data_IF_020102653939
#
_entry.id   IF_020102653939
#
_cell.length_a   1.000
_cell.length_b   1.000
_cell.length_c   1.000
_cell.angle_alpha   90.00
_cell.angle_beta   90.00
_cell.angle_gamma   90.00
#
_symmetry.space_group_name_H-M   'P 1'
#
loop_
_entity.id
_entity.type
_entity.pdbx_description
1 polymer ?
#
# COMPACT_ATOMS: atom_id res chain seq x y z
N UNK A 1 12.79 -3.72 -8.42
CA UNK A 1 11.85 -2.84 -8.95
C UNK A 1 10.78 -2.10 -8.45
N UNK A 2 9.88 -2.75 -7.05
CA UNK A 2 8.83 -2.85 -6.45
C UNK A 2 8.50 -1.07 -5.55
N UNK A 3 9.85 -0.80 -6.08
CA UNK A 3 10.15 0.83 -4.65
C UNK A 3 9.45 1.75 -5.20
N UNK A 4 8.81 1.57 -6.62
CA UNK A 4 8.24 2.75 -7.09
C UNK A 4 6.31 3.60 -6.85
N UNK A 5 5.68 1.90 -7.02
CA UNK A 5 4.47 2.72 -6.47
C UNK A 5 4.31 3.09 -5.15
N UNK A 6 4.69 2.81 -4.10
CA UNK A 6 4.06 3.65 -2.86
C UNK A 6 4.50 4.98 -2.70
N UNK A 7 5.63 5.44 -2.76
CA UNK A 7 6.01 7.46 -2.97
C UNK A 7 4.76 7.76 -3.88
N UNK A 8 4.68 7.94 -4.98
CA UNK A 8 3.84 7.95 -6.01
C UNK A 8 2.48 8.40 -5.27
N UNK A 9 1.57 7.00 -5.51
CA UNK A 9 0.86 7.09 -4.99
C UNK A 9 0.34 8.32 -3.80
N UNK A 10 1.07 7.79 -2.78
CA UNK A 10 1.05 8.60 -1.75
C UNK A 10 1.03 10.43 -1.91
N UNK A 11 1.89 11.03 -2.48
CA UNK A 11 2.75 12.41 -2.66
C UNK A 11 1.03 12.87 -3.76
N UNK A 12 0.28 11.95 -4.06
CA UNK A 12 -0.55 12.70 -5.44
C UNK A 12 -1.60 12.75 -4.87
N UNK A 13 -2.26 11.36 -4.62
CA UNK A 13 -3.62 11.39 -3.91
C UNK A 13 -3.64 11.86 -3.03
N UNK A 14 -3.01 11.33 -1.75
CA UNK A 14 -3.49 11.90 -0.06
C UNK A 14 -2.59 12.45 0.76
N UNK A 15 -1.87 13.43 0.38
CA UNK A 15 -0.77 13.94 1.02
C UNK A 15 -0.83 14.22 2.64
N UNK A 16 -1.68 13.69 3.40
CA UNK A 16 -1.85 13.64 4.87
C UNK A 16 -2.80 12.45 5.51
N UNK A 17 -2.97 11.78 4.71
CA UNK A 17 -4.03 10.50 5.13
C UNK A 17 -2.88 8.79 4.72
N UNK A 18 -2.16 8.57 5.76
CA UNK A 18 -0.58 7.28 5.97
C UNK A 18 -1.81 6.70 6.60
N UNK A 19 -2.33 5.33 6.02
CA UNK A 19 -3.08 4.25 6.57
C UNK A 19 -2.41 3.06 5.70
N UNK A 20 -2.69 1.66 6.66
CA UNK A 20 -2.54 0.57 6.16
C UNK A 20 -3.01 0.05 4.79
N UNK A 21 -4.30 0.74 4.30
CA UNK A 21 -4.91 0.97 3.27
C UNK A 21 -3.85 0.90 1.91
N UNK A 22 -2.34 1.67 2.28
CA UNK A 22 -1.51 1.83 1.25
C UNK A 22 -0.91 0.74 1.16
N UNK A 23 -0.64 -0.23 1.97
CA UNK A 23 0.22 -1.44 2.15
C UNK A 23 -0.41 -2.34 1.05
N UNK A 24 -1.86 -2.42 1.84
CA UNK A 24 -2.81 -3.62 1.21
C UNK A 24 -2.72 -2.96 -0.06
N UNK A 25 -2.79 -2.01 -0.97
CA UNK A 25 -2.72 -1.75 -2.14
C UNK A 25 -1.07 -2.20 -2.63
N UNK A 26 0.25 -1.77 -2.21
CA UNK A 26 1.34 -2.31 -2.35
C UNK A 26 1.23 -3.71 -2.56
N UNK A 27 0.51 -4.66 -1.58
CA UNK A 27 0.74 -5.87 -1.19
C UNK A 27 -0.03 -6.45 -2.77
N UNK A 28 -1.35 -6.16 -2.98
CA UNK A 28 -1.84 -6.38 -4.05
C UNK A 28 -1.53 -6.29 -5.25
N UNK A 29 -0.74 -5.16 -5.66
CA UNK A 29 0.51 -5.37 -6.85
C UNK A 29 1.48 -5.95 -6.87
N UNK A 30 1.81 -6.77 -5.95
CA UNK A 30 2.97 -7.82 -5.47
C UNK A 30 1.55 -9.07 -5.69
N UNK A 31 0.58 -9.16 -5.45
CA UNK A 31 -0.23 -10.45 -6.44
C UNK A 31 -0.71 -10.40 -7.36
N UNK A 32 -0.71 -8.99 -7.97
CA UNK A 32 -0.77 -9.20 -8.95
C UNK A 32 0.78 -9.28 -10.35
N UNK A 33 1.68 -8.88 -9.76
CA UNK A 33 3.19 -9.05 -10.47
C UNK A 33 3.19 -10.87 -10.11
N UNK A 34 3.06 -11.38 -9.52
CA UNK A 34 3.08 -13.11 -9.41
C UNK A 34 2.01 -13.63 -10.38
N UNK A 35 1.37 -13.63 -10.48
CA UNK A 35 0.82 -13.79 -11.64
C UNK A 35 0.92 -14.09 -12.73
N UNK A 36 1.08 -12.28 -13.12
CA UNK A 36 1.47 -11.81 -14.28
C UNK A 36 2.82 -11.45 -14.91
N UNK A 37 3.95 -11.64 -13.86
CA UNK A 37 5.71 -12.00 -13.83
C UNK A 37 6.40 -10.74 -14.51
N UNK A 38 5.15 -9.52 -14.21
CA UNK A 38 5.85 -7.86 -14.49
C UNK A 38 4.59 -7.26 -13.28
N UNK A 39 5.19 -6.18 -13.21
CA UNK A 39 4.82 -5.40 -12.62
C UNK A 39 3.35 -4.81 -13.26
N UNK A 40 2.12 -4.53 -12.84
CA UNK A 40 0.83 -4.55 -13.42
C UNK A 40 0.99 -2.69 -13.48
N UNK A 41 1.70 -2.14 -12.79
CA UNK A 41 1.32 -0.38 -13.22
C UNK A 41 3.01 -0.27 -13.36
N UNK A 42 3.76 0.27 -14.39
CA UNK A 42 5.11 0.07 -14.75
C UNK A 42 5.06 2.06 -14.95
N UNK A 43 4.38 2.56 -14.47
CA UNK A 43 4.43 3.76 -14.45
C UNK A 43 5.36 4.48 -14.76
N UNK A 44 6.09 5.48 -15.43
CA UNK A 44 7.36 6.87 -15.48
C UNK A 44 7.13 7.47 -14.37
N UNK A 45 6.15 8.27 -14.64
CA UNK A 45 5.72 9.42 -13.66
C UNK A 45 3.97 9.34 -13.62
N UNK A 46 4.29 10.28 -12.62
CA UNK A 46 2.34 10.03 -11.53
C UNK A 46 1.63 10.16 -12.04
N UNK A 47 1.10 11.19 -13.55
CA UNK A 47 0.25 11.23 -14.78
C UNK A 47 0.17 9.62 -15.61
N UNK A 48 0.89 9.23 -15.93
CA UNK A 48 1.00 7.84 -16.59
C UNK A 48 1.04 6.84 -15.38
N UNK A 49 1.64 6.84 -14.11
CA UNK A 49 0.86 5.53 -13.76
C UNK A 49 -0.32 5.90 -13.24
N UNK A 50 -1.17 7.17 -12.78
CA UNK A 50 -2.75 7.04 -12.25
C UNK A 50 -3.65 6.64 -13.76
N UNK A 51 -3.33 7.14 -15.17
CA UNK A 51 -3.98 6.73 -16.59
C UNK A 51 -3.65 4.76 -16.27
N UNK A 52 -2.42 4.50 -16.21
CA UNK A 52 -2.40 3.11 -16.21
C UNK A 52 -3.41 2.41 -15.31
N UNK A 53 -3.26 3.16 -13.97
CA UNK A 53 -4.63 2.69 -12.65
C UNK A 53 -5.96 2.47 -13.03
N UNK A 54 -6.00 3.44 -13.85
CA UNK A 54 -7.41 3.62 -14.42
C UNK A 54 -7.43 2.56 -15.87
N UNK A 55 -6.49 2.21 -16.18
CA UNK A 55 -6.53 1.65 -17.84
C UNK A 55 -6.81 0.05 -17.04
N UNK A 56 -6.77 -0.57 -15.65
CA UNK A 56 -7.10 -1.11 -15.21
C UNK A 56 -8.25 -1.60 -13.82
N UNK A 57 -8.68 -0.41 -13.44
CA UNK A 57 -9.71 -0.73 -12.30
C UNK A 57 -10.74 0.44 -12.89
N UNK A 58 -10.49 0.96 -14.24
CA UNK A 58 -11.61 1.95 -14.64
C UNK A 58 -11.07 3.20 -13.94
N UNK A 59 -12.01 4.17 -14.55
CA UNK A 59 -11.56 5.80 -14.47
C UNK A 59 -12.88 6.09 -12.94
N UNK A 60 -12.78 6.56 -12.23
CA UNK A 60 -13.26 6.86 -10.71
C UNK A 60 -14.25 8.48 -11.55
N UNK A 61 -15.48 8.35 -11.11
CA UNK A 61 -16.63 9.38 -11.30
C UNK A 61 -15.85 10.38 -9.90
N UNK A 62 -16.52 11.12 -9.90
CA UNK A 62 -16.31 12.73 -8.75
C UNK A 62 -16.58 11.84 -7.20
N UNK A 63 -17.47 11.38 -7.43
CA UNK A 63 -17.54 10.57 -5.85
C UNK A 63 -16.95 9.59 -5.44
N UNK A 64 -16.05 8.95 -6.64
CA UNK A 64 -14.87 7.85 -6.31
C UNK A 64 -13.20 8.73 -5.82
N UNK A 65 -13.38 10.31 -6.61
CA UNK A 65 -12.44 11.07 -6.12
C UNK A 65 -12.61 12.09 -4.86
N UNK A 66 -13.88 11.50 -4.16
CA UNK A 66 -14.04 12.19 -2.76
C UNK A 66 -12.70 12.52 -2.35
N UNK A 67 -11.73 11.37 -1.80
CA UNK A 67 -10.67 11.79 -1.24
C UNK A 67 -9.03 12.47 -1.82
N UNK A 68 -9.35 12.62 -2.63
CA UNK A 68 -7.99 13.37 -3.49
C UNK A 68 -8.35 14.47 -3.15
N UNK A 69 -7.49 14.74 -2.51
CA UNK A 69 -6.96 16.22 -2.51
C UNK A 69 -6.40 17.12 -3.23
N UNK A 70 -5.66 16.76 -4.11
CA UNK A 70 -4.96 17.15 -5.27
C UNK A 70 -5.85 17.76 -5.96
N UNK A 71 -6.03 19.17 -6.36
CA UNK A 71 -6.79 19.55 -7.63
C UNK A 71 -6.17 19.28 -8.87
N UNK A 72 -5.10 18.88 -9.27
CA UNK A 72 -4.32 18.52 -10.04
C UNK A 72 -4.78 17.27 -10.61
N UNK A 73 -4.38 16.54 -9.82
CA UNK A 73 -4.67 15.13 -9.91
C UNK A 73 -6.14 14.33 -10.54
N UNK A 74 -7.34 15.71 -9.27
CA UNK A 74 -8.78 15.41 -9.30
C UNK A 74 -8.74 15.80 -10.98
N UNK A 75 -8.47 17.14 -11.48
CA UNK A 75 -8.83 17.64 -12.49
C UNK A 75 -8.28 16.38 -13.83
N UNK A 76 -6.65 15.97 -13.64
CA UNK A 76 -7.07 15.12 -14.51
C UNK A 76 -7.27 13.92 -14.81
N UNK A 77 -7.57 13.24 -14.07
CA UNK A 77 -8.58 11.93 -13.28
C UNK A 77 -9.77 12.43 -14.12
N UNK A 78 -10.68 13.62 -13.49
CA UNK A 78 -11.77 13.47 -14.46
C UNK A 78 -11.50 13.93 -16.27
N UNK A 79 -10.33 14.35 -16.31
CA UNK A 79 -10.24 14.37 -18.01
C UNK A 79 -9.79 13.07 -18.37
N UNK A 80 -9.50 12.09 -18.13
CA UNK A 80 -9.18 11.29 -18.56
C UNK A 80 -10.58 10.45 -19.12
N UNK A 81 -10.54 9.52 -20.75
CA UNK A 81 -11.69 8.98 -21.09
C UNK A 81 -12.12 7.88 -20.17
N UNK A 82 -13.48 7.91 -20.16
CA UNK A 82 -14.52 6.65 -19.14
C UNK A 82 -13.79 5.01 -19.65
N UNK A 83 -13.65 4.92 -18.54
CA UNK A 83 -13.27 2.73 -18.79
C UNK A 83 -13.94 2.42 -17.76
N UNK A 84 -14.37 1.04 -18.30
CA UNK A 84 -14.80 0.17 -17.37
C UNK A 84 -13.60 -0.42 -16.91
N UNK A 85 -13.90 -1.32 -15.50
CA UNK A 85 -12.85 -2.15 -15.01
C UNK A 85 -12.57 -3.18 -15.59
N UNK A 86 -11.02 -3.75 -16.03
CA UNK A 86 -11.09 -5.15 -16.39
C UNK A 86 -11.28 -6.08 -15.72
N UNK A 87 -11.77 -7.33 -16.54
CA UNK A 87 -12.18 -8.47 -16.07
C UNK A 87 -10.77 -9.20 -15.12
N UNK A 88 -10.32 -9.29 -13.74
CA UNK A 88 -9.25 -9.71 -13.80
C UNK A 88 -9.25 -11.21 -14.01
N UNK A 89 -9.88 -12.04 -13.90
CA UNK A 89 -9.76 -13.18 -14.60
C UNK A 89 -9.07 -13.46 -16.46
N UNK A 90 -9.93 -12.43 -16.99
CA UNK A 90 -8.94 -12.94 -18.65
C UNK A 90 -7.20 -12.26 -18.49
N UNK A 91 -7.00 -11.08 -17.29
CA UNK A 91 -5.90 -10.63 -17.31
C UNK A 91 -4.98 -11.47 -16.99
N UNK A 92 -5.37 -12.40 -15.71
CA UNK A 92 -4.49 -13.45 -14.90
C UNK A 92 -5.39 -14.64 -15.16
N UNK A 93 -5.82 -15.37 -16.40
CA UNK A 93 -6.24 -16.76 -16.66
C UNK A 93 -5.92 -18.08 -15.63
N UNK A 94 -4.55 -17.82 -14.96
CA UNK A 94 -4.07 -19.08 -14.10
C UNK A 94 -4.10 -18.40 -13.22
N UNK A 95 -4.79 -17.34 -12.73
CA UNK A 95 -5.57 -17.31 -11.30
C UNK A 95 -6.45 -17.56 -10.83
N UNK A 96 -6.64 -18.74 -9.53
CA UNK A 96 -8.08 -18.94 -8.94
C UNK A 96 -9.18 -18.09 -9.04
N UNK A 97 -10.43 -18.30 -8.94
CA UNK A 97 -11.68 -17.24 -8.18
C UNK A 97 -11.58 -16.51 -7.08
N UNK A 98 -10.68 -17.55 -6.19
CA UNK A 98 -10.31 -16.56 -4.56
C UNK A 98 -8.66 -15.49 -4.77
N UNK A 99 -8.01 -15.54 -5.61
CA UNK A 99 -7.37 -14.87 -5.91
C UNK A 99 -7.87 -13.87 -6.95
N UNK A 100 -8.44 -13.80 -7.66
CA UNK A 100 -8.70 -12.70 -8.17
C UNK A 100 -9.91 -11.36 -7.50
N UNK A 101 -10.65 -12.26 -6.80
CA UNK A 101 -11.52 -11.71 -5.95
C UNK A 101 -10.94 -11.07 -4.45
N UNK A 102 -9.55 -11.67 -3.81
CA UNK A 102 -9.10 -10.87 -2.91
C UNK A 102 -8.19 -9.70 -3.67
N UNK A 103 -7.65 -10.17 -4.89
CA UNK A 103 -6.82 -8.84 -5.93
C UNK A 103 -8.06 -7.80 -5.94
N UNK A 104 -8.82 -7.67 -6.66
CA UNK A 104 -10.20 -6.79 -6.61
C UNK A 104 -10.51 -6.20 -5.62
N UNK A 105 -10.42 -6.72 -4.16
CA UNK A 105 -10.45 -5.87 -3.33
C UNK A 105 -9.21 -5.28 -2.50
N UNK A 106 -8.37 -5.96 -2.75
CA UNK A 106 -7.01 -4.67 -2.78
C UNK A 106 -6.76 -3.70 -3.49
N UNK A 107 -7.38 -3.76 -4.73
CA UNK A 107 -6.91 -2.70 -6.10
C UNK A 107 -7.97 -1.87 -5.62
N UNK A 108 -8.74 -1.69 -5.31
CA UNK A 108 -9.90 -0.56 -4.82
C UNK A 108 -8.91 0.66 -5.08
N UNK A 109 -9.62 1.58 -5.90
CA UNK A 109 -9.25 3.26 -6.41
C UNK A 109 -9.16 3.70 -4.82
N UNK A 110 -10.19 3.70 -4.27
CA UNK A 110 -10.82 4.77 -3.12
C UNK A 110 -10.39 3.74 -1.72
N UNK A 111 -9.68 4.05 -1.18
CA UNK A 111 -9.04 3.58 -0.06
C UNK A 111 -9.97 3.11 1.05
N UNK A 112 -10.72 3.80 1.21
CA UNK A 112 -12.10 3.36 2.58
C UNK A 112 -12.98 2.37 1.84
N UNK A 113 -12.83 1.89 1.05
CA UNK A 113 -13.40 0.62 -0.01
C UNK A 113 -12.53 0.01 -0.09
N UNK A 114 -11.68 -0.07 0.27
CA UNK A 114 -10.25 -1.16 -0.11
C UNK A 114 -10.55 -2.41 1.20
N UNK A 115 -9.77 -3.72 0.83
CA UNK A 115 -10.38 -4.91 2.15
C UNK A 115 -9.29 -4.43 2.96
N UNK A 116 -9.41 -4.62 4.24
CA UNK A 116 -8.30 -4.31 5.12
C UNK A 116 -7.44 -5.19 5.55
N UNK A 117 -6.54 -5.20 6.61
CA UNK A 117 -5.35 -6.19 6.63
C UNK A 117 -6.26 -7.79 7.20
N UNK A 118 -7.06 -7.23 8.19
CA UNK A 118 -8.08 -8.63 9.07
C UNK A 118 -8.64 -9.17 8.03
N UNK A 119 -9.56 -8.03 7.08
CA UNK A 119 -10.29 -9.04 6.33
C UNK A 119 -9.88 -9.84 5.22
N UNK A 120 -8.22 -9.09 4.82
CA UNK A 120 -7.51 -9.61 3.85
C UNK A 120 -7.11 -11.52 4.39
N UNK A 121 -6.50 -11.15 5.30
CA UNK A 121 -6.27 -12.33 6.35
C UNK A 121 -7.37 -13.47 6.39
N UNK A 122 -8.46 -12.71 6.54
CA UNK A 122 -9.49 -13.99 6.61
C UNK A 122 -10.63 -14.42 5.61
N UNK A 123 -9.71 -13.45 4.16
CA UNK A 123 -9.90 -14.07 3.21
C UNK A 123 -10.02 -15.57 2.65
N UNK A 124 -11.13 -16.22 1.57
CA UNK A 124 -10.72 -17.50 1.15
C UNK A 124 -9.04 -17.99 0.54
N UNK A 125 -8.61 -17.03 -0.02
CA UNK A 125 -7.72 -17.33 -0.63
C UNK A 125 -6.51 -17.65 0.07
N UNK A 126 -6.62 -17.12 1.56
CA UNK A 126 -5.72 -17.27 2.68
C UNK A 126 -5.99 -18.39 3.59
N UNK A 127 -7.06 -19.00 3.59
CA UNK A 127 -7.50 -20.16 4.48
C UNK A 127 -6.74 -21.08 4.68
N UNK A 128 -5.89 -21.21 3.61
CA UNK A 128 -4.64 -22.48 3.86
C UNK A 128 -3.17 -22.13 4.95
N UNK A 129 -3.23 -20.70 4.64
CA UNK A 129 -1.98 -19.89 4.86
C UNK A 129 -2.33 -19.45 6.80
N UNK A 130 -3.33 -19.22 7.18
CA UNK A 130 -3.83 -18.24 8.17
C UNK A 130 -4.30 -19.22 9.33
N UNK A 131 -3.52 -19.26 9.89
CA UNK A 131 -3.72 -19.88 11.57
C UNK A 131 -4.58 -19.38 12.51
N UNK A 132 -5.33 -18.04 12.17
CA UNK A 132 -6.09 -17.11 13.17
C UNK A 132 -4.94 -16.39 14.41
N UNK A 133 -3.61 -16.89 14.00
CA UNK A 133 -3.16 -16.59 15.45
C UNK A 133 -2.50 -15.10 14.25
N UNK A 134 -2.87 -13.64 15.63
CA UNK A 134 -2.92 -12.39 15.41
C UNK A 134 -1.31 -12.30 15.56
N UNK A 135 -0.29 -11.76 15.34
CA UNK A 135 0.64 -10.83 16.20
C UNK A 135 0.78 -10.08 16.94
N UNK A 136 0.62 -10.42 18.07
CA UNK A 136 0.42 -9.39 19.11
C UNK A 136 1.73 -8.80 19.50
N UNK A 137 1.80 -7.20 19.25
CA UNK A 137 2.46 -6.28 20.16
C UNK A 137 1.88 -6.30 21.35
N UNK A 138 2.61 -6.67 22.69
CA UNK A 138 2.48 -6.33 23.69
C UNK A 138 2.50 -4.87 24.40
N UNK A 139 3.52 -3.92 23.60
CA UNK A 139 3.55 -2.44 23.65
C UNK A 139 2.86 -2.22 22.47
N UNK A 140 2.57 -0.47 22.37
CA UNK A 140 2.53 -0.01 21.39
C UNK A 140 3.74 0.48 21.23
N UNK A 141 4.35 1.15 20.30
CA UNK A 141 6.09 1.65 20.46
C UNK A 141 5.58 2.93 20.55
N UNK A 142 6.17 3.35 21.47
CA UNK A 142 6.46 4.95 21.65
C UNK A 142 7.58 5.69 21.76
N UNK A 143 8.01 6.66 20.71
CA UNK A 143 9.18 7.30 20.94
C UNK A 143 9.22 8.01 22.64
N UNK A 144 10.31 7.60 23.10
CA UNK A 144 10.56 8.43 24.31
C UNK A 144 10.44 10.41 24.19
N UNK A 145 10.07 10.64 24.55
CA UNK A 145 9.51 12.16 24.45
C UNK A 145 11.04 12.65 23.90
N UNK A 146 11.91 12.18 24.92
CA UNK A 146 13.57 12.86 24.96
C UNK A 146 13.81 12.45 23.14
N UNK A 147 13.35 12.07 22.46
CA UNK A 147 14.02 11.04 21.23
C UNK A 147 13.26 12.69 19.88
N UNK A 148 12.42 13.30 20.59
CA UNK A 148 11.47 14.16 19.36
C UNK A 148 12.01 15.24 19.34
N UNK A 149 12.83 15.59 20.34
CA UNK A 149 13.45 17.34 20.20
C UNK A 149 14.97 16.49 19.89
N UNK A 150 15.25 15.79 19.59
CA UNK A 150 16.89 15.92 19.17
C UNK A 150 17.64 16.55 17.89
N UNK A 151 18.86 17.00 18.57
CA UNK A 151 19.59 18.08 17.57
C UNK A 151 19.81 16.87 16.09
N UNK A 152 19.92 17.16 15.04
CA UNK A 152 20.38 16.37 13.80
C UNK A 152 21.99 15.83 14.55
N UNK A 153 23.13 16.19 15.26
CA UNK A 153 24.26 15.30 15.75
C UNK A 153 23.45 14.50 17.15
N UNK A 154 22.66 15.12 17.56
CA UNK A 154 22.38 13.76 18.69
C UNK A 154 21.48 12.52 17.96
N UNK A 155 20.90 12.49 16.40
CA UNK A 155 20.19 11.95 16.20
C UNK A 155 21.32 10.91 15.21
N UNK A 156 22.21 11.63 14.28
CA UNK A 156 23.21 10.70 13.91
C UNK A 156 23.77 9.57 14.73
N UNK A 157 24.18 10.19 16.28
CA UNK A 157 24.80 9.84 17.38
C UNK A 157 23.93 8.18 17.62
N UNK A 158 22.74 8.44 17.52
CA UNK A 158 21.55 7.69 17.84
C UNK A 158 21.47 6.03 16.58
N UNK A 159 21.55 7.01 15.50
CA UNK A 159 21.49 6.10 14.73
C UNK A 159 23.28 5.00 14.31
N UNK A 160 24.12 6.31 14.59
CA UNK A 160 25.61 5.44 14.36
C UNK A 160 25.94 4.34 15.61
N UNK A 161 25.17 4.32 17.17
CA UNK A 161 25.29 3.76 17.92
C UNK A 161 24.21 2.26 17.77
N UNK A 162 23.08 2.72 16.99
CA UNK A 162 22.07 1.22 16.48
C UNK A 162 22.56 0.60 15.59
N UNK A 163 23.31 1.01 14.63
CA UNK A 163 24.12 0.82 13.48
C UNK A 163 25.28 -0.46 13.85
N UNK A 164 26.03 0.25 15.12
CA UNK A 164 27.00 -0.36 14.93
C UNK A 164 26.88 -1.43 16.33
N UNK A 165 25.49 -1.60 16.83
CA UNK A 165 25.12 -2.89 17.92
C UNK A 165 25.80 -2.34 19.07
N UNK A 166 25.89 -1.13 19.39
CA UNK A 166 26.68 -0.94 20.47
C UNK A 166 25.63 -0.45 21.48
N UNK A 167 24.09 -0.99 21.13
CA UNK A 167 22.68 -0.75 22.12
C UNK A 167 22.47 -1.86 22.87
N UNK A 168 22.98 -2.69 22.34
CA UNK A 168 22.15 -4.02 23.28
C UNK A 168 22.25 -4.24 25.09
N UNK A 169 23.03 -3.39 25.30
CA UNK A 169 23.74 -4.11 26.96
C UNK A 169 21.95 -3.77 27.73
N UNK A 170 21.01 -3.26 27.37
CA UNK A 170 19.52 -2.67 28.51
C UNK A 170 18.89 -4.11 28.03
N UNK A 171 18.95 -5.11 27.97
CA UNK A 171 18.04 -6.43 27.90
C UNK A 171 18.56 -7.83 28.78
N UNK A 172 19.73 -7.75 29.37
CA UNK A 172 20.58 -8.68 29.78
C UNK A 172 20.28 -8.50 31.65
N UNK A 173 19.29 -8.23 31.97
CA UNK A 173 18.90 -8.27 33.20
C UNK A 173 17.60 -7.91 33.49
N UNK A 174 17.01 -9.35 34.17
CA UNK A 174 15.93 -10.02 34.90
C UNK A 174 15.01 -10.59 34.32
#
# INVERSE_FOLDING_TARGET
MTHYYHPMLRKTLTPNRYTNAIDVWATGCILAELYGRQPIFPGHDYLHQLKLISDYIGTPDEDGLSFVTSRRARKFMLELPRKEPVNWAHVFPSACKEAIDLLDKMLRFDPDRRITVDEALKHPYMKKLYTGEEPSCPRNFQFDEEDLELSKSALMRLIYKESTGMGDERNSTK
#
